data_IF_224795585971
#
_entry.id   IF_224795585971
#
_cell.length_a   1.000
_cell.length_b   1.000
_cell.length_c   1.000
_cell.angle_alpha   90.00
_cell.angle_beta   90.00
_cell.angle_gamma   90.00
#
_symmetry.space_group_name_H-M   'P 1'
#
loop_
_entity.id
_entity.type
_entity.pdbx_description
1 polymer ?
#
# COMPACT_ATOMS: atom_id res chain seq x y z
N UNK A 1 35.57 -50.54 -28.25
CA UNK A 1 36.84 -49.85 -28.49
C UNK A 1 36.52 -49.03 -30.00
N UNK A 2 35.65 -48.19 -30.77
CA UNK A 2 35.74 -46.93 -31.58
C UNK A 2 34.94 -46.27 -31.59
N UNK A 3 34.48 -45.35 -30.45
CA UNK A 3 33.86 -44.16 -30.36
C UNK A 3 34.44 -42.85 -30.24
N UNK A 4 35.50 -42.71 -30.19
CA UNK A 4 36.76 -41.54 -29.46
C UNK A 4 37.39 -40.25 -30.70
N UNK A 5 37.61 -40.55 -31.75
CA UNK A 5 38.23 -40.17 -32.67
C UNK A 5 37.85 -39.59 -33.88
N UNK A 6 36.30 -39.12 -34.05
CA UNK A 6 35.16 -38.21 -34.24
C UNK A 6 34.85 -37.43 -33.92
N UNK A 7 35.55 -36.80 -32.61
CA UNK A 7 35.24 -35.76 -31.84
C UNK A 7 36.08 -34.29 -32.08
N UNK A 8 36.89 -34.58 -32.22
CA UNK A 8 38.41 -33.75 -32.07
C UNK A 8 38.66 -33.41 -33.50
N UNK A 9 37.92 -33.33 -34.75
CA UNK A 9 38.18 -33.02 -35.77
C UNK A 9 37.15 -31.76 -36.31
N UNK A 10 35.52 -32.09 -35.87
CA UNK A 10 34.88 -31.02 -35.95
C UNK A 10 35.09 -30.22 -35.11
N UNK A 11 35.94 -29.84 -33.94
CA UNK A 11 35.90 -28.66 -33.40
C UNK A 11 37.06 -27.51 -33.37
N UNK A 12 38.04 -27.82 -34.72
CA UNK A 12 39.04 -27.28 -35.29
C UNK A 12 38.27 -26.59 -36.17
N UNK A 13 37.44 -26.88 -37.42
CA UNK A 13 37.03 -26.58 -37.68
C UNK A 13 36.10 -25.25 -37.83
N UNK A 14 35.17 -25.33 -36.46
CA UNK A 14 34.06 -24.14 -36.14
C UNK A 14 35.40 -23.28 -35.37
N UNK A 15 36.64 -23.21 -34.56
CA UNK A 15 37.03 -22.23 -34.38
C UNK A 15 37.94 -21.05 -35.24
N UNK A 16 38.07 -21.99 -36.59
CA UNK A 16 38.13 -20.60 -37.93
C UNK A 16 37.17 -20.21 -38.01
N UNK A 17 35.97 -20.72 -38.04
CA UNK A 17 35.09 -19.79 -38.78
C UNK A 17 34.66 -18.47 -37.77
N UNK A 18 34.20 -18.95 -36.87
CA UNK A 18 33.57 -17.99 -35.96
C UNK A 18 35.07 -17.07 -35.50
N UNK A 19 36.10 -17.15 -35.25
CA UNK A 19 36.91 -15.98 -35.71
C UNK A 19 37.26 -14.87 -36.77
N UNK A 20 36.73 -15.55 -38.18
CA UNK A 20 36.61 -14.64 -38.91
C UNK A 20 35.39 -13.81 -38.95
N UNK A 21 34.21 -14.23 -38.43
CA UNK A 21 33.16 -13.34 -38.18
C UNK A 21 32.80 -12.77 -37.44
N UNK A 22 33.75 -12.82 -36.23
CA UNK A 22 33.91 -11.49 -35.35
C UNK A 22 34.83 -10.62 -35.26
N UNK A 23 35.75 -10.77 -36.16
CA UNK A 23 36.90 -9.67 -37.01
C UNK A 23 35.78 -8.48 -37.29
N UNK A 24 35.28 -9.14 -38.35
CA UNK A 24 34.34 -8.37 -39.95
C UNK A 24 33.20 -7.70 -38.91
N UNK A 25 32.60 -8.07 -37.43
CA UNK A 25 31.36 -7.17 -36.95
C UNK A 25 32.35 -6.42 -36.46
N UNK A 26 33.27 -6.47 -35.57
CA UNK A 26 33.81 -5.28 -34.14
C UNK A 26 34.25 -4.43 -35.09
N UNK A 27 35.27 -4.22 -36.66
CA UNK A 27 35.64 -3.65 -36.88
C UNK A 27 34.34 -2.27 -37.90
N UNK A 28 32.83 -2.75 -38.56
CA UNK A 28 31.87 -2.11 -38.66
C UNK A 28 31.34 -1.38 -37.51
N UNK A 29 31.32 -2.10 -36.19
CA UNK A 29 30.74 -1.19 -35.58
C UNK A 29 31.57 0.29 -34.38
N UNK A 30 32.77 -0.30 -34.70
CA UNK A 30 33.87 0.83 -34.47
C UNK A 30 33.58 1.87 -35.36
N UNK A 31 33.40 1.90 -36.85
CA UNK A 31 32.67 2.85 -37.75
C UNK A 31 31.87 3.50 -37.56
N UNK A 32 30.58 2.38 -36.97
CA UNK A 32 29.59 3.42 -36.88
C UNK A 32 29.39 4.70 -36.17
N UNK A 33 30.32 4.13 -34.83
CA UNK A 33 30.61 4.90 -33.66
C UNK A 33 31.17 6.13 -33.95
N UNK A 34 32.46 5.98 -34.82
CA UNK A 34 33.04 6.92 -35.35
C UNK A 34 32.34 7.96 -36.13
N UNK A 35 31.54 7.55 -36.59
CA UNK A 35 30.59 8.44 -37.67
C UNK A 35 29.54 9.39 -37.01
N UNK A 36 29.14 8.52 -35.63
CA UNK A 36 28.39 9.47 -35.05
C UNK A 36 29.13 10.13 -34.49
N UNK A 37 30.40 10.19 -33.87
CA UNK A 37 31.02 11.03 -33.23
C UNK A 37 31.70 12.67 -34.25
N UNK A 38 31.33 12.57 -35.10
CA UNK A 38 32.10 13.18 -36.62
C UNK A 38 30.61 14.22 -36.04
N UNK A 39 29.31 13.91 -36.06
CA UNK A 39 28.25 14.39 -36.50
C UNK A 39 28.20 15.99 -35.47
N UNK A 40 28.94 16.44 -34.34
CA UNK A 40 28.27 17.14 -33.59
C UNK A 40 29.04 18.48 -33.65
N UNK A 41 29.88 18.84 -34.49
CA UNK A 41 30.76 19.82 -34.70
C UNK A 41 30.25 21.04 -35.70
N UNK A 42 29.32 20.83 -35.71
CA UNK A 42 28.31 22.67 -36.58
C UNK A 42 27.53 22.98 -35.89
N UNK A 43 26.80 23.21 -35.22
CA UNK A 43 25.51 23.85 -34.57
C UNK A 43 25.46 25.10 -35.16
N UNK A 44 24.47 25.48 -35.98
CA UNK A 44 24.17 26.46 -37.06
C UNK A 44 23.92 27.76 -35.88
N UNK A 45 24.87 29.18 -36.22
CA UNK A 45 24.72 30.18 -35.77
C UNK A 45 23.59 31.12 -36.45
N UNK A 46 22.60 31.89 -36.20
CA UNK A 46 21.40 32.33 -36.63
C UNK A 46 21.62 33.58 -35.95
N UNK A 47 21.72 34.72 -37.35
CA UNK A 47 21.84 36.33 -37.15
C UNK A 47 20.65 36.39 -37.45
N UNK A 48 20.01 37.63 -36.23
CA UNK A 48 18.69 37.78 -36.48
C UNK A 48 18.95 39.28 -36.01
N UNK A 49 18.51 40.45 -36.96
CA UNK A 49 18.32 41.22 -36.98
C UNK A 49 17.86 42.46 -35.82
N UNK A 50 17.92 43.47 -35.01
CA UNK A 50 17.02 44.06 -33.93
C UNK A 50 15.66 44.47 -34.37
N UNK A 51 15.21 44.77 -35.69
CA UNK A 51 14.32 45.17 -36.04
C UNK A 51 13.19 43.90 -36.32
N UNK A 52 14.34 42.91 -36.21
CA UNK A 52 13.28 41.39 -36.67
C UNK A 52 13.25 40.51 -34.96
N UNK A 53 13.69 40.54 -33.89
CA UNK A 53 13.56 40.27 -32.68
C UNK A 53 12.72 41.15 -32.49
N UNK A 54 12.32 42.49 -32.31
CA UNK A 54 10.70 43.05 -32.01
C UNK A 54 9.65 43.05 -32.69
N UNK A 55 9.39 42.36 -33.99
CA UNK A 55 8.55 41.79 -34.94
C UNK A 55 8.20 40.45 -34.74
N UNK A 56 9.10 39.72 -34.41
CA UNK A 56 8.66 38.54 -33.83
C UNK A 56 8.36 37.97 -32.82
N UNK A 57 8.33 39.42 -31.14
CA UNK A 57 8.09 39.02 -29.86
C UNK A 57 9.02 38.40 -29.07
N UNK A 58 10.33 38.18 -29.58
CA UNK A 58 11.18 37.46 -29.33
C UNK A 58 11.69 37.60 -27.85
N UNK A 59 11.22 37.12 -26.87
CA UNK A 59 11.67 37.08 -25.18
C UNK A 59 13.09 36.17 -25.26
N UNK A 60 13.61 36.62 -24.03
CA UNK A 60 14.75 36.35 -23.13
C UNK A 60 14.80 36.04 -21.64
N UNK A 61 15.25 34.57 -21.28
CA UNK A 61 15.77 34.49 -19.88
C UNK A 61 16.91 34.41 -19.57
N UNK A 62 17.07 34.99 -18.46
CA UNK A 62 18.68 34.59 -17.84
C UNK A 62 18.63 32.91 -17.54
N UNK A 63 19.87 32.21 -17.72
CA UNK A 63 19.72 30.86 -17.42
C UNK A 63 20.28 31.21 -15.78
N UNK A 64 19.34 30.51 -14.57
CA UNK A 64 19.64 30.73 -13.52
C UNK A 64 20.67 30.27 -12.69
N UNK A 65 21.09 30.48 -11.58
CA UNK A 65 22.56 29.81 -10.92
C UNK A 65 21.66 28.10 -10.63
N UNK A 66 22.78 27.17 -10.87
CA UNK A 66 22.68 26.06 -10.47
C UNK A 66 22.05 25.54 -9.17
N UNK A 67 20.99 24.94 -9.56
CA UNK A 67 19.97 24.14 -8.44
C UNK A 67 20.46 22.84 -8.14
N UNK A 68 19.90 22.14 -6.71
CA UNK A 68 20.47 20.53 -6.88
C UNK A 68 18.90 20.46 -6.82
N UNK A 69 18.28 19.56 -7.67
CA UNK A 69 16.84 19.41 -7.33
C UNK A 69 16.82 17.81 -7.10
N UNK A 70 16.10 17.69 -6.55
CA UNK A 70 15.96 15.75 -6.65
C UNK A 70 14.86 15.25 -7.82
N UNK A 71 15.44 14.27 -8.72
CA UNK A 71 14.36 13.28 -9.95
C UNK A 71 13.19 13.11 -9.26
N UNK A 72 12.28 13.16 -9.70
CA UNK A 72 10.66 12.21 -9.39
C UNK A 72 10.28 11.89 -10.79
N UNK A 73 9.35 10.92 -9.96
CA UNK A 73 8.17 10.44 -11.00
C UNK A 73 6.80 10.91 -10.38
N UNK A 74 6.04 11.29 -11.27
CA UNK A 74 4.69 11.42 -11.35
C UNK A 74 3.77 10.20 -11.69
N UNK A 75 2.90 9.77 -10.59
CA UNK A 75 1.69 8.41 -11.19
C UNK A 75 0.98 8.77 -11.05
N UNK A 76 -0.46 8.31 -11.46
CA UNK A 76 -1.38 7.72 -11.18
C UNK A 76 -1.55 7.06 -10.09
N UNK A 77 -2.19 7.42 -9.10
CA UNK A 77 -2.60 6.52 -7.44
C UNK A 77 -3.96 6.24 -7.19
N UNK A 78 -4.22 5.18 -6.42
CA UNK A 78 -5.47 4.82 -5.72
C UNK A 78 -5.88 4.32 -4.64
N UNK A 79 -6.92 4.87 -3.76
CA UNK A 79 -6.62 4.81 -2.45
C UNK A 79 -7.07 3.33 -1.97
N UNK A 80 -6.60 2.67 -1.40
CA UNK A 80 -6.37 1.19 0.12
C UNK A 80 -7.31 1.63 1.42
N UNK A 81 -7.80 0.68 1.68
CA UNK A 81 -7.84 0.11 3.19
C UNK A 81 -6.61 -0.51 3.37
N UNK A 82 -6.31 0.22 4.65
CA UNK A 82 -4.98 -1.36 5.49
C UNK A 82 -5.82 -2.12 6.36
N UNK A 83 -5.37 -3.17 5.88
CA UNK A 83 -6.33 -4.45 6.38
C UNK A 83 -5.91 -4.31 7.38
N UNK A 84 -4.83 -4.02 8.71
CA UNK A 84 -4.53 -4.32 9.78
C UNK A 84 -6.10 -3.67 10.13
N UNK A 85 -6.37 -2.24 9.84
CA UNK A 85 -7.39 -1.61 10.72
C UNK A 85 -9.00 -2.23 10.07
N UNK A 86 -9.04 -3.06 9.12
CA UNK A 86 -10.39 -3.68 8.96
C UNK A 86 -10.65 -4.63 10.21
N UNK A 87 -12.04 -4.43 10.67
CA UNK A 87 -12.49 -5.42 11.26
C UNK A 87 -14.00 -6.16 10.69
N UNK A 88 -13.53 -7.31 10.37
CA UNK A 88 -14.81 -8.36 9.54
C UNK A 88 -15.38 -8.82 10.80
N UNK A 89 -16.52 -8.71 11.59
CA UNK A 89 -16.88 -9.02 12.92
C UNK A 89 -17.76 -10.35 12.50
N UNK A 90 -17.55 -11.16 13.01
CA UNK A 90 -18.81 -12.22 13.42
C UNK A 90 -19.32 -12.39 14.42
N UNK A 91 -20.46 -12.82 14.39
CA UNK A 91 -21.50 -13.56 15.79
C UNK A 91 -20.40 -15.05 16.72
N UNK A 92 -20.31 -14.83 18.01
CA UNK A 92 -20.01 -16.11 18.39
C UNK A 92 -21.11 -17.24 18.37
N UNK A 93 -21.78 -17.11 18.32
CA UNK A 93 -22.97 -17.88 17.94
C UNK A 93 -24.07 -18.26 16.72
N UNK A 94 -25.35 -19.09 16.77
CA UNK A 94 -25.92 -19.13 15.89
C UNK A 94 -27.25 -18.02 16.27
N UNK A 95 -27.96 -17.22 15.65
CA UNK A 95 -29.11 -16.35 16.05
C UNK A 95 -29.79 -15.75 14.87
N UNK A 96 -31.16 -14.88 15.66
CA UNK A 96 -31.19 -14.32 14.57
C UNK A 96 -31.54 -12.95 15.13
N UNK A 97 -30.77 -11.85 13.62
CA UNK A 97 -31.23 -10.40 13.80
C UNK A 97 -32.37 -9.84 14.09
N UNK A 98 -32.47 -9.20 15.61
CA UNK A 98 -33.19 -8.53 15.95
C UNK A 98 -33.72 -6.99 15.58
N UNK A 99 -32.27 -6.17 15.43
CA UNK A 99 -32.27 -4.95 15.11
C UNK A 99 -31.31 -5.03 14.65
N UNK A 100 -30.88 -4.02 14.10
CA UNK A 100 -29.24 -3.29 13.45
C UNK A 100 -29.34 -1.92 13.44
N UNK A 101 -28.32 -1.33 14.58
CA UNK A 101 -28.42 -0.21 15.35
C UNK A 101 -27.90 1.02 14.62
N UNK A 102 -27.04 0.79 13.39
CA UNK A 102 -26.45 1.25 12.47
C UNK A 102 -26.21 1.29 11.15
N UNK A 103 -26.07 2.31 10.37
CA UNK A 103 -26.00 2.42 9.03
C UNK A 103 -24.48 2.21 8.15
N UNK A 104 -24.74 1.63 6.93
CA UNK A 104 -23.20 1.72 6.10
C UNK A 104 -22.55 3.38 5.97
N UNK A 105 -21.59 3.74 6.46
CA UNK A 105 -20.71 5.11 6.18
C UNK A 105 -21.44 5.79 7.67
N UNK A 106 -21.60 5.23 8.40
CA UNK A 106 -21.65 5.69 10.05
C UNK A 106 -20.38 5.76 10.90
N UNK A 107 -20.16 6.45 11.52
CA UNK A 107 -18.91 6.84 12.16
C UNK A 107 -19.36 6.13 13.36
N UNK A 108 -18.61 5.32 14.07
CA UNK A 108 -18.82 3.74 15.08
C UNK A 108 -17.49 4.17 16.18
N UNK A 109 -18.02 4.31 17.29
CA UNK A 109 -17.08 3.76 18.46
C UNK A 109 -16.66 2.71 19.20
N UNK A 110 -15.51 2.44 19.64
CA UNK A 110 -15.15 1.03 20.29
C UNK A 110 -16.31 0.97 21.29
N UNK A 111 -16.97 -0.40 21.05
CA UNK A 111 -17.64 -0.42 22.42
C UNK A 111 -19.46 -0.26 22.01
N UNK A 112 -18.86 0.35 20.95
CA UNK A 112 -20.81 1.10 20.35
C UNK A 112 -21.37 -0.50 20.05
N UNK A 113 -22.66 -0.80 20.13
CA UNK A 113 -23.58 -1.55 19.46
C UNK A 113 -23.98 -1.86 18.31
N UNK A 114 -23.63 -2.70 17.48
CA UNK A 114 -23.31 -2.54 15.66
C UNK A 114 -25.30 -3.31 15.46
N UNK A 115 -25.51 -4.56 15.98
CA UNK A 115 -26.11 -5.65 15.38
C UNK A 115 -26.91 -6.42 17.04
N UNK A 116 -28.08 -6.27 17.33
CA UNK A 116 -29.07 -7.14 18.32
C UNK A 116 -28.91 -8.29 17.24
N UNK A 117 -29.10 -9.51 18.05
CA UNK A 117 -29.67 -10.76 17.85
C UNK A 117 -29.82 -11.99 18.98
N UNK A 118 -30.77 -12.85 18.66
CA UNK A 118 -31.05 -13.88 19.76
C UNK A 118 -30.59 -14.80 19.56
N UNK A 119 -29.51 -14.99 20.21
CA UNK A 119 -28.48 -16.34 20.28
C UNK A 119 -28.89 -17.42 20.59
N UNK A 120 -29.62 -18.04 20.07
CA UNK A 120 -29.71 -19.62 20.49
C UNK A 120 -28.93 -20.24 21.30
N UNK A 121 -27.56 -20.36 21.09
CA UNK A 121 -26.39 -21.30 21.61
C UNK A 121 -26.53 -20.43 23.16
N UNK A 122 -26.88 -19.20 23.36
CA UNK A 122 -26.44 -18.75 24.60
C UNK A 122 -27.79 -18.35 25.57
N UNK A 123 -29.15 -19.02 24.87
CA UNK A 123 -29.88 -19.51 25.28
C UNK A 123 -29.90 -20.97 25.84
N UNK A 124 -29.45 -21.82 25.24
CA UNK A 124 -29.13 -22.96 25.15
C UNK A 124 -28.06 -23.51 26.72
N UNK A 125 -27.18 -22.56 26.63
CA UNK A 125 -26.09 -22.90 27.90
C UNK A 125 -27.06 -22.17 29.65
N UNK A 126 -27.93 -21.33 29.32
CA UNK A 126 -27.99 -20.60 30.29
C UNK A 126 -29.18 -21.83 30.69
N UNK A 127 -30.02 -22.60 29.79
CA UNK A 127 -30.82 -23.27 30.75
C UNK A 127 -30.23 -24.46 30.82
N UNK A 128 -29.08 -25.19 30.28
CA UNK A 128 -27.51 -25.72 31.09
C UNK A 128 -27.38 -25.34 32.64
N UNK A 129 -27.01 -24.02 32.79
CA UNK A 129 -26.99 -23.51 34.00
C UNK A 129 -27.44 -23.47 34.78
N UNK A 130 -28.44 -23.42 34.66
CA UNK A 130 -29.82 -23.31 35.36
C UNK A 130 -29.94 -25.16 36.41
N UNK A 131 -30.15 -25.98 34.93
CA UNK A 131 -30.18 -27.35 35.45
C UNK A 131 -28.62 -27.54 36.47
N UNK A 132 -27.95 -26.89 36.11
CA UNK A 132 -26.38 -27.78 36.75
C UNK A 132 -26.78 -26.92 38.61
N UNK A 133 -26.85 -25.55 38.73
CA UNK A 133 -27.73 -25.20 39.68
C UNK A 133 -28.52 -25.75 40.88
N UNK A 134 -29.81 -26.16 39.97
CA UNK A 134 -30.59 -26.71 40.55
C UNK A 134 -29.86 -28.05 40.97
N UNK A 135 -29.50 -29.01 40.48
CA UNK A 135 -28.31 -30.25 40.63
C UNK A 135 -27.67 -30.01 41.58
N UNK A 136 -26.92 -28.85 42.11
CA UNK A 136 -25.74 -28.36 43.13
C UNK A 136 -26.35 -27.99 44.35
N UNK A 137 -28.12 -27.48 44.51
CA UNK A 137 -28.40 -27.64 45.22
C UNK A 137 -29.25 -28.84 45.78
N UNK A 138 -29.36 -29.66 44.96
CA UNK A 138 -29.82 -31.07 45.28
C UNK A 138 -29.03 -32.25 46.48
N UNK A 139 -27.43 -32.31 45.29
CA UNK A 139 -26.24 -32.53 46.38
C UNK A 139 -26.59 -31.88 47.50
N UNK A 140 -26.04 -30.69 47.95
CA UNK A 140 -25.62 -29.89 48.79
C UNK A 140 -27.03 -30.71 50.12
N UNK A 141 -28.36 -30.30 49.85
CA UNK A 141 -29.26 -30.96 50.58
C UNK A 141 -29.14 -32.52 50.85
N UNK A 142 -28.41 -33.48 50.12
CA UNK A 142 -27.89 -34.94 50.31
C UNK A 142 -26.71 -35.08 51.19
N UNK A 143 -25.93 -33.70 50.80
CA UNK A 143 -24.79 -33.44 51.85
C UNK A 143 -25.17 -33.40 53.01
N UNK A 144 -25.88 -32.47 53.28
CA UNK A 144 -26.04 -31.52 54.58
C UNK A 144 -26.89 -32.68 55.47
N UNK A 145 -28.12 -33.82 54.78
CA UNK A 145 -28.55 -34.78 55.27
C UNK A 145 -27.57 -35.99 56.23
N UNK A 146 -26.90 -35.82 54.96
CA UNK A 146 -25.91 -37.23 55.66
C UNK A 146 -24.89 -36.77 56.64
N UNK A 147 -24.10 -35.50 56.88
CA UNK A 147 -24.16 -35.01 57.50
C UNK A 147 -24.30 -34.66 58.99
N UNK A 148 -25.72 -34.19 58.89
CA UNK A 148 -26.50 -34.64 60.00
C UNK A 148 -26.54 -35.87 60.79
N UNK A 149 -27.11 -37.56 59.66
CA UNK A 149 -27.20 -38.46 60.15
C UNK A 149 -25.89 -38.94 61.19
N UNK A 150 -24.32 -38.42 60.10
CA UNK A 150 -23.50 -39.13 60.78
C UNK A 150 -22.79 -38.05 61.92
N UNK A 151 -23.28 -37.27 62.05
CA UNK A 151 -23.25 -36.17 63.79
C UNK A 151 -24.15 -37.31 64.80
N UNK A 152 -25.38 -37.36 64.41
CA UNK A 152 -25.94 -37.57 65.29
C UNK A 152 -26.34 -39.54 66.00
N UNK A 153 -25.27 -40.12 64.82
CA UNK A 153 -24.46 -41.24 64.89
C UNK A 153 -23.33 -41.39 65.71
N UNK A 154 -22.61 -40.98 65.18
CA UNK A 154 -21.34 -40.06 66.51
C UNK A 154 -21.70 -39.89 67.42
N UNK A 155 -22.80 -39.19 68.07
CA UNK A 155 -22.98 -39.03 69.54
C UNK A 155 -23.33 -40.27 70.19
N UNK A 156 -23.95 -40.99 69.50
CA UNK A 156 -24.78 -42.27 70.01
C UNK A 156 -23.65 -43.12 69.73
N UNK A 157 -22.41 -43.40 69.33
CA UNK A 157 -21.76 -44.27 68.97
C UNK A 157 -20.67 -44.91 70.94
N UNK A 158 -20.99 -46.33 70.51
CA UNK A 158 -20.55 -46.64 71.75
C UNK A 158 -21.40 -46.93 72.75
N UNK A 159 -23.02 -46.62 72.63
CA UNK A 159 -23.96 -47.40 73.47
C UNK A 159 -25.27 -48.02 72.54
N UNK A 160 -25.98 -46.93 71.85
CA UNK A 160 -27.15 -47.91 70.94
C UNK A 160 -26.72 -47.75 69.62
N UNK A 161 -25.40 -47.76 69.22
CA UNK A 161 -25.02 -47.63 67.99
C UNK A 161 -23.64 -48.30 67.74
N UNK A 162 -23.52 -49.29 66.84
CA UNK A 162 -22.16 -50.10 66.62
C UNK A 162 -21.35 -49.32 65.51
N UNK A 163 -19.74 -49.36 66.31
CA UNK A 163 -18.74 -49.03 65.33
C UNK A 163 -19.17 -48.70 63.86
N UNK A 164 -19.29 -50.16 63.65
CA UNK A 164 -19.40 -50.47 62.33
C UNK A 164 -20.98 -49.46 61.31
N UNK A 165 -21.91 -49.18 62.40
CA UNK A 165 -22.91 -48.44 61.92
C UNK A 165 -22.56 -46.64 61.55
N UNK A 166 -21.68 -46.71 62.45
CA UNK A 166 -20.75 -44.92 62.31
C UNK A 166 -20.35 -44.87 61.14
N UNK A 167 -19.58 -45.87 61.27
CA UNK A 167 -18.26 -46.06 60.03
C UNK A 167 -18.79 -45.75 58.58
N UNK A 168 -20.31 -47.06 58.45
CA UNK A 168 -20.95 -46.65 57.04
C UNK A 168 -21.86 -45.04 56.82
N UNK A 169 -22.48 -44.80 58.00
CA UNK A 169 -22.31 -43.22 57.74
C UNK A 169 -21.41 -42.14 57.39
N UNK A 170 -20.28 -42.52 57.81
CA UNK A 170 -19.25 -41.34 57.64
C UNK A 170 -18.71 -41.91 56.16
N UNK A 171 -18.76 -42.80 55.87
CA UNK A 171 -18.61 -43.17 54.29
C UNK A 171 -19.73 -42.85 53.20
N UNK A 172 -20.76 -42.97 53.51
CA UNK A 172 -22.09 -41.98 53.26
C UNK A 172 -22.28 -41.23 52.71
N UNK A 173 -21.35 -40.38 54.05
CA UNK A 173 -21.43 -38.57 53.58
C UNK A 173 -19.76 -38.35 53.03
N UNK A 174 -18.50 -38.88 53.16
CA UNK A 174 -18.22 -38.76 51.96
C UNK A 174 -18.01 -38.96 50.63
N UNK A 175 -19.30 -39.77 50.55
CA UNK A 175 -19.86 -40.15 49.26
C UNK A 175 -20.83 -38.64 48.59
N UNK A 176 -21.58 -38.42 49.42
CA UNK A 176 -22.03 -37.06 49.50
C UNK A 176 -21.06 -35.81 48.95
N UNK A 177 -20.24 -35.64 49.79
CA UNK A 177 -19.16 -34.84 49.80
C UNK A 177 -18.72 -34.88 48.15
N UNK A 178 -18.21 -36.10 47.60
CA UNK A 178 -17.59 -36.43 46.09
C UNK A 178 -18.87 -35.14 45.50
N UNK A 179 -20.12 -36.25 45.33
CA UNK A 179 -20.93 -35.66 44.84
C UNK A 179 -21.33 -33.68 44.43
N UNK A 180 -21.10 -33.32 45.31
CA UNK A 180 -21.33 -32.10 45.87
C UNK A 180 -19.75 -31.20 44.99
N UNK A 181 -18.73 -31.84 45.22
CA UNK A 181 -17.62 -31.64 44.67
C UNK A 181 -17.49 -31.62 42.92
N UNK A 182 -17.70 -32.79 42.41
CA UNK A 182 -18.11 -32.70 41.19
C UNK A 182 -19.35 -31.87 40.44
N UNK A 183 -20.40 -31.54 40.97
CA UNK A 183 -21.38 -30.57 40.54
C UNK A 183 -21.20 -28.98 40.68
N UNK A 184 -20.18 -28.75 41.86
CA UNK A 184 -19.45 -27.58 41.44
C UNK A 184 -18.39 -27.54 40.56
N UNK A 185 -17.57 -28.48 40.07
CA UNK A 185 -16.72 -28.34 39.09
C UNK A 185 -17.63 -28.56 37.63
N UNK A 186 -18.14 -29.04 37.52
CA UNK A 186 -19.36 -29.14 36.63
C UNK A 186 -20.18 -27.53 36.53
N UNK A 187 -20.45 -27.14 37.33
CA UNK A 187 -20.74 -25.71 37.57
C UNK A 187 -19.58 -24.38 37.14
N UNK A 188 -18.47 -24.90 37.54
CA UNK A 188 -17.54 -23.66 37.01
C UNK A 188 -17.10 -23.69 35.69
N UNK A 189 -17.05 -25.23 34.94
CA UNK A 189 -16.75 -25.49 33.70
C UNK A 189 -17.53 -24.92 32.60
N UNK A 190 -19.06 -24.92 33.48
CA UNK A 190 -19.87 -24.04 32.61
C UNK A 190 -19.99 -22.53 32.13
N UNK A 191 -19.66 -21.92 33.57
CA UNK A 191 -19.27 -20.47 33.80
C UNK A 191 -18.27 -20.29 33.09
N UNK A 192 -16.80 -20.75 32.98
CA UNK A 192 -15.70 -20.88 32.25
C UNK A 192 -15.93 -20.78 30.72
N UNK A 193 -17.03 -21.79 30.43
CA UNK A 193 -17.70 -21.83 28.36
C UNK A 193 -18.53 -20.55 28.55
N UNK A 194 -18.87 -19.85 29.57
CA UNK A 194 -20.17 -18.66 29.04
C UNK A 194 -19.39 -17.57 29.01
N UNK A 195 -18.12 -17.50 29.79
CA UNK A 195 -16.94 -16.89 30.14
C UNK A 195 -16.28 -16.38 28.55
N UNK A 196 -16.52 -17.40 27.90
CA UNK A 196 -15.45 -17.03 26.89
C UNK A 196 -16.28 -16.42 25.23
N UNK A 197 -17.59 -16.16 25.58
CA UNK A 197 -18.55 -15.68 24.94
C UNK A 197 -18.56 -14.28 25.18
N UNK A 198 -18.02 -13.48 26.17
CA UNK A 198 -17.65 -12.29 26.41
C UNK A 198 -16.56 -11.88 25.80
N UNK A 199 -16.77 -10.98 24.93
CA UNK A 199 -15.57 -10.84 23.82
C UNK A 199 -15.17 -9.24 23.40
N UNK A 200 -14.70 -8.75 22.86
CA UNK A 200 -14.58 -7.66 22.02
C UNK A 200 -15.17 -7.07 21.14
N UNK A 201 -16.17 -7.83 20.44
CA UNK A 201 -17.01 -7.94 19.83
C UNK A 201 -18.46 -8.40 20.17
N UNK A 202 -18.25 -8.89 21.29
CA UNK A 202 -20.01 -9.49 21.53
C UNK A 202 -20.29 -9.14 23.48
N UNK A 203 -21.56 -8.89 23.46
CA UNK A 203 -22.12 -8.59 24.78
C UNK A 203 -22.85 -9.55 25.15
N UNK A 204 -23.17 -10.23 25.49
CA UNK A 204 -24.61 -11.58 25.96
C UNK A 204 -25.72 -10.92 26.72
N UNK A 205 -26.65 -10.43 27.22
CA UNK A 205 -27.36 -10.45 28.05
C UNK A 205 -29.15 -10.72 27.64
N UNK A 206 -29.19 -11.72 28.75
CA UNK A 206 -30.55 -12.52 28.73
C UNK A 206 -31.16 -13.34 27.34
N UNK A 207 -29.95 -14.07 26.69
CA UNK A 207 -30.39 -14.97 25.35
C UNK A 207 -30.46 -13.86 24.59
N UNK A 208 -30.40 -12.37 24.52
CA UNK A 208 -30.29 -11.46 23.35
C UNK A 208 -28.50 -10.92 23.53
N UNK A 209 -27.80 -11.04 22.35
CA UNK A 209 -26.43 -11.25 22.16
C UNK A 209 -26.05 -9.79 21.66
N UNK A 210 -25.23 -8.85 21.79
CA UNK A 210 -25.02 -7.55 20.74
C UNK A 210 -23.76 -7.32 20.14
N UNK A 211 -23.69 -7.53 18.78
CA UNK A 211 -22.00 -7.29 17.89
C UNK A 211 -21.71 -6.14 18.27
N UNK A 212 -20.66 -5.94 18.55
CA UNK A 212 -19.99 -4.50 19.28
C UNK A 212 -18.64 -4.08 18.78
N UNK A 213 -18.36 -2.82 18.65
CA UNK A 213 -17.59 -2.49 17.65
C UNK A 213 -15.84 -3.19 18.17
N UNK A 214 -15.01 -3.24 18.01
CA UNK A 214 -13.87 -3.54 18.65
C UNK A 214 -12.83 -2.29 18.31
N UNK A 215 -13.01 -1.41 16.82
CA UNK A 215 -12.09 -0.40 16.87
C UNK A 215 -13.17 1.31 16.84
N UNK A 216 -12.61 2.23 16.74
CA UNK A 216 -13.42 3.20 16.28
C UNK A 216 -12.82 3.37 14.45
N UNK A 217 -13.88 3.46 14.44
CA UNK A 217 -14.24 3.92 12.46
C UNK A 217 -15.03 3.93 11.78
N UNK A 218 -15.47 3.33 10.71
CA UNK A 218 -16.46 3.98 9.71
C UNK A 218 -17.04 2.23 9.35
N UNK A 219 -18.65 2.18 9.64
CA UNK A 219 -19.27 0.98 8.95
C UNK A 219 -18.69 1.02 7.19
N UNK A 220 -18.29 0.22 6.80
CA UNK A 220 -17.88 0.40 5.19
C UNK A 220 -19.15 -0.59 4.93
N UNK A 221 -19.84 -1.88 5.45
CA UNK A 221 -20.29 -2.84 5.05
C UNK A 221 -21.60 -3.58 6.05
N UNK A 222 -22.66 -3.72 4.70
CA UNK A 222 -23.95 -4.21 6.56
C UNK A 222 -24.09 -5.20 5.23
N UNK A 223 -24.02 -6.93 5.65
CA UNK A 223 -24.56 -7.83 4.90
C UNK A 223 -25.53 -8.79 5.44
N UNK A 224 -26.33 -8.50 6.06
CA UNK A 224 -27.38 -8.66 6.45
C UNK A 224 -29.18 -7.71 7.33
N UNK A 225 -30.17 -8.29 7.39
CA UNK A 225 -31.19 -7.67 7.19
C UNK A 225 -31.58 -8.45 8.71
N UNK A 226 -32.46 -7.14 9.16
CA UNK A 226 -33.83 -7.85 9.99
C UNK A 226 -34.07 -9.26 10.16
N UNK A 227 -34.34 -9.81 11.29
CA UNK A 227 -34.96 -11.29 10.86
C UNK A 227 -34.18 -12.44 10.65
N UNK A 228 -32.89 -12.27 9.32
CA UNK A 228 -31.83 -12.53 9.20
C UNK A 228 -31.19 -13.94 10.20
N UNK A 229 -31.04 -15.26 9.71
CA UNK A 229 -30.25 -15.87 10.64
C UNK A 229 -28.54 -16.01 10.39
N UNK A 230 -27.71 -15.35 11.24
CA UNK A 230 -26.65 -14.87 11.72
C UNK A 230 -25.60 -16.71 12.49
N UNK A 231 -24.32 -16.87 11.60
CA UNK A 231 -23.85 -17.75 12.66
C UNK A 231 -22.12 -17.53 12.72
N UNK A 232 -21.60 -18.35 13.30
CA UNK A 232 -19.86 -18.31 13.59
C UNK A 232 -19.41 -18.23 12.83
N UNK A 233 -20.00 -19.71 11.72
CA UNK A 233 -19.63 -19.74 10.58
C UNK A 233 -19.48 -19.13 8.91
N UNK A 234 -20.62 -18.37 9.34
CA UNK A 234 -21.01 -17.49 8.11
C UNK A 234 -20.22 -16.33 7.87
N UNK A 235 -20.92 -15.81 6.89
CA UNK A 235 -20.23 -14.55 6.28
C UNK A 235 -20.49 -13.50 7.64
N UNK A 236 -19.22 -12.14 7.41
CA UNK A 236 -19.13 -11.29 8.60
C UNK A 236 -20.92 -10.41 7.80
N UNK A 237 -21.15 -10.46 9.09
CA UNK A 237 -22.29 -9.53 8.78
C UNK A 237 -22.36 -7.65 8.67
N UNK A 238 -20.87 -7.57 9.77
CA UNK A 238 -20.47 -5.95 9.20
C UNK A 238 -19.13 -5.90 9.38
N UNK A 239 -19.00 -4.54 9.00
CA UNK A 239 -17.43 -4.66 8.09
C UNK A 239 -17.06 -3.07 8.75
N UNK A 240 -16.10 -3.10 9.66
CA UNK A 240 -15.68 -1.37 10.45
C UNK A 240 -14.18 -1.23 9.63
N UNK A 241 -13.91 0.34 9.31
CA UNK A 241 -12.55 0.61 8.69
C UNK A 241 -11.95 1.54 9.72
N UNK A 242 -11.03 1.78 10.01
CA UNK A 242 -10.43 2.45 10.60
C UNK A 242 -9.68 3.44 9.34
N UNK A 243 -10.40 4.54 9.16
CA UNK A 243 -9.66 5.31 8.06
C UNK A 243 -8.79 6.47 8.09
N UNK A 244 -8.23 6.61 9.39
CA UNK A 244 -7.56 7.21 10.32
C UNK A 244 -5.78 7.23 9.61
N UNK A 245 -5.55 6.17 8.79
CA UNK A 245 -4.51 5.85 7.79
C UNK A 245 -4.76 5.21 6.81
N UNK A 246 -4.95 5.42 5.67
CA UNK A 246 -5.14 4.83 4.42
C UNK A 246 -3.74 4.40 3.55
N UNK A 247 -3.90 3.54 2.50
CA UNK A 247 -2.67 3.10 1.36
C UNK A 247 -3.17 3.93 0.30
N UNK A 248 -1.75 4.62 -0.28
CA UNK A 248 -1.68 5.13 -1.25
C UNK A 248 -0.84 4.54 -2.76
N UNK A 249 -1.47 3.91 -3.36
CA UNK A 249 -1.20 2.73 -3.92
C UNK A 249 -0.34 3.46 -5.64
N UNK A 250 0.55 4.19 -5.64
CA UNK A 250 0.58 4.31 -6.89
C UNK A 250 1.30 3.42 -7.81
N UNK A 251 0.85 3.50 -9.58
CA UNK A 251 1.18 2.55 -10.30
C UNK A 251 2.14 3.14 -10.88
N UNK A 252 3.42 2.45 -10.96
CA UNK A 252 4.74 3.13 -12.16
C UNK A 252 4.81 2.35 -13.02
N UNK A 253 5.57 2.88 -13.94
CA UNK A 253 6.32 1.77 -15.05
C UNK A 253 6.97 1.08 -14.38
N UNK A 254 7.41 -0.41 -15.10
CA UNK A 254 8.42 -1.28 -14.35
C UNK A 254 9.98 -0.17 -14.48
N UNK A 255 10.56 0.25 -15.58
CA UNK A 255 11.38 0.49 -15.67
C UNK A 255 11.94 1.60 -14.48
N UNK A 256 10.59 2.58 -14.54
CA UNK A 256 11.05 3.82 -13.31
C UNK A 256 10.85 3.23 -11.86
N UNK A 257 10.06 2.23 -11.45
CA UNK A 257 9.89 1.43 -10.25
C UNK A 257 11.30 1.25 -9.64
N UNK A 258 12.21 0.86 -10.66
CA UNK A 258 13.60 0.42 -10.68
C UNK A 258 14.44 1.17 -10.10
N UNK A 259 14.18 2.67 -9.85
CA UNK A 259 14.65 3.61 -9.24
C UNK A 259 14.29 4.18 -7.89
N UNK A 260 13.00 3.66 -7.55
CA UNK A 260 12.09 4.01 -6.41
C UNK A 260 13.05 3.04 -5.23
N UNK A 261 12.72 3.98 -4.24
CA UNK A 261 13.13 3.00 -2.75
C UNK A 261 12.26 3.51 -1.57
N UNK A 262 12.25 2.42 -0.70
CA UNK A 262 11.82 2.62 0.56
C UNK A 262 12.26 3.56 1.47
N UNK A 263 11.57 4.70 1.24
CA UNK A 263 12.19 6.03 2.32
C UNK A 263 11.56 7.34 1.55
N UNK A 264 11.73 6.97 0.02
CA UNK A 264 11.60 7.93 -1.10
C UNK A 264 10.45 8.93 -0.70
N UNK A 265 10.61 10.27 -0.75
CA UNK A 265 8.96 11.41 -0.54
C UNK A 265 8.37 11.17 -1.27
N UNK A 266 7.50 11.17 -0.54
CA UNK A 266 5.99 11.32 -1.86
C UNK A 266 5.05 12.49 -0.75
N UNK A 267 4.65 13.02 -2.42
CA UNK A 267 3.53 14.22 -2.15
C UNK A 267 2.28 13.16 -3.08
N UNK A 268 1.27 13.98 -2.81
CA UNK A 268 -0.45 12.59 -2.85
C UNK A 268 -1.19 14.22 -2.74
N UNK A 269 -1.84 14.10 -4.28
CA UNK A 269 -3.04 15.51 -4.13
C UNK A 269 -4.05 15.10 -4.75
N UNK A 270 -5.08 15.50 -3.49
CA UNK A 270 -6.34 14.57 -3.77
C UNK A 270 -6.97 15.98 -4.51
N UNK A 271 -7.16 17.04 -4.42
CA UNK A 271 -7.42 18.01 -5.17
C UNK A 271 -6.68 19.38 -5.54
N UNK A 272 -6.41 20.13 -6.82
CA UNK A 272 -5.31 20.92 -7.00
C UNK A 272 -6.01 22.09 -6.47
N UNK A 273 -6.68 22.35 -5.46
CA UNK A 273 -6.90 23.08 -4.73
C UNK A 273 -6.47 23.41 -2.98
N UNK A 274 -5.94 22.03 -2.91
CA UNK A 274 -5.49 21.68 -1.75
C UNK A 274 -3.85 21.55 -1.55
N UNK A 275 -3.18 22.03 -0.39
CA UNK A 275 -1.76 21.59 -0.82
C UNK A 275 -2.01 19.97 -0.56
N UNK A 276 -0.63 19.43 -1.06
CA UNK A 276 -0.36 18.14 -1.49
C UNK A 276 -0.23 17.01 0.38
N UNK A 277 -0.89 16.05 0.21
CA UNK A 277 -0.39 14.98 1.72
C UNK A 277 0.73 14.50 1.65
N UNK A 278 1.85 14.70 3.17
CA UNK A 278 2.99 14.56 2.11
C UNK A 278 3.53 13.02 2.99
N UNK A 279 3.86 12.03 1.89
CA UNK A 279 4.24 10.53 3.16
C UNK A 279 5.84 9.93 2.66
N UNK A 280 5.92 9.20 2.69
CA UNK A 280 7.11 8.14 2.31
C UNK A 280 6.54 6.95 1.55
N UNK A 281 7.61 6.43 0.85
CA UNK A 281 7.69 5.20 0.10
C UNK A 281 7.54 4.21 1.34
N UNK A 282 6.61 3.05 1.68
CA UNK A 282 6.58 2.40 2.50
C UNK A 282 7.35 1.09 2.17
N UNK A 283 6.70 0.38 0.45
CA UNK A 283 6.79 -0.77 0.01
C UNK A 283 6.89 -0.61 -1.17
N UNK A 284 7.84 -1.26 -2.24
CA UNK A 284 8.08 -1.20 -3.38
C UNK A 284 7.67 -2.38 -4.22
N UNK A 285 6.50 -3.11 -4.75
CA UNK A 285 6.17 -4.29 -4.90
C UNK A 285 7.24 -5.34 -5.75
N UNK A 286 7.06 -6.22 -4.89
CA UNK A 286 8.12 -7.29 -6.07
C UNK A 286 8.18 -7.30 -7.08
N UNK A 287 6.72 -7.85 -7.61
CA UNK A 287 5.84 -8.08 -8.83
C UNK A 287 5.62 -7.00 -9.65
N UNK A 288 5.65 -7.18 -10.99
CA UNK A 288 4.90 -6.55 -12.14
C UNK A 288 3.72 -6.80 -12.34
N UNK A 289 2.94 -6.22 -12.50
CA UNK A 289 1.57 -6.63 -13.27
C UNK A 289 1.74 -6.85 -14.82
N UNK A 290 1.71 -8.33 -14.97
CA UNK A 290 1.93 -8.45 -16.51
C UNK A 290 0.79 -7.57 -17.62
N UNK A 291 -0.28 -7.47 -17.71
CA UNK A 291 -0.84 -6.53 -18.30
C UNK A 291 -0.79 -5.12 -18.12
N UNK A 292 0.17 -4.10 -17.08
CA UNK A 292 -0.20 -3.41 -17.34
C UNK A 292 1.37 -2.81 -17.70
N UNK A 293 2.55 -3.70 -17.17
CA UNK A 293 3.83 -3.42 -16.65
C UNK A 293 4.00 -2.21 -15.98
N UNK A 294 3.12 -2.21 -15.03
CA UNK A 294 3.49 -1.26 -14.48
C UNK A 294 3.93 -2.26 -12.26
N UNK A 295 4.31 -1.43 -11.72
CA UNK A 295 4.82 -2.03 -10.24
C UNK A 295 4.49 -1.41 -9.32
N UNK A 296 3.83 -1.49 -8.42
CA UNK A 296 2.60 -1.14 -7.32
C UNK A 296 3.77 -0.42 -5.84
N UNK A 297 3.23 0.84 -6.42
CA UNK A 297 3.97 1.34 -5.05
C UNK A 297 3.44 2.16 -3.95
N UNK A 298 3.00 1.43 -2.45
CA UNK A 298 2.79 1.61 -1.36
C UNK A 298 3.27 3.10 -0.37
N UNK A 299 2.40 3.70 0.02
CA UNK A 299 2.99 5.01 0.66
C UNK A 299 1.89 4.57 1.85
N UNK A 300 1.75 5.02 3.46
CA UNK A 300 0.90 4.65 4.12
C UNK A 300 0.78 6.81 4.36
N UNK A 301 -0.44 6.81 4.45
CA UNK A 301 -0.55 7.99 3.90
C UNK A 301 -1.60 8.60 5.86
N UNK A 302 -1.29 9.34 6.14
CA UNK A 302 -2.37 10.24 7.62
C UNK A 302 -3.43 10.76 7.14
N UNK A 303 -4.78 10.22 7.48
CA UNK A 303 -5.74 10.78 7.18
C UNK A 303 -6.92 11.46 7.86
N UNK A 304 -6.38 11.91 8.50
CA UNK A 304 -7.08 12.46 10.38
C UNK A 304 -8.53 13.28 9.93
N UNK A 305 -8.27 14.20 8.78
CA UNK A 305 -8.93 14.93 7.67
C UNK A 305 -10.47 14.21 7.21
N UNK A 306 -9.73 13.47 7.24
CA UNK A 306 -11.36 12.43 6.17
C UNK A 306 -11.30 12.61 4.98
N UNK A 307 -9.94 13.65 4.05
CA UNK A 307 -10.10 13.55 2.42
C UNK A 307 -10.09 12.48 1.99
N UNK A 308 -9.00 11.35 2.41
CA UNK A 308 -9.21 10.36 1.03
C UNK A 308 -10.08 9.11 1.37
N UNK A 309 -10.83 8.73 0.34
CA UNK A 309 -11.61 7.38 0.74
C UNK A 309 -11.27 6.50 0.11
N UNK A 310 -11.19 5.08 0.55
CA UNK A 310 -11.16 3.86 -0.50
C UNK A 310 -11.66 4.05 -1.67
N UNK A 311 -11.01 4.08 -2.94
CA UNK A 311 -11.35 3.60 -4.35
C UNK A 311 -11.18 4.98 -5.04
N UNK A 312 -10.75 5.81 -4.06
CA UNK A 312 -10.51 7.18 -4.84
C UNK A 312 -9.13 6.73 -5.87
N UNK A 313 -9.40 7.81 -7.08
CA UNK A 313 -8.09 8.46 -7.35
C UNK A 313 -7.62 9.46 -7.06
N UNK A 314 -6.03 9.58 -7.03
CA UNK A 314 -5.44 10.40 -6.55
C UNK A 314 -3.83 10.88 -8.04
N UNK A 315 -3.48 11.84 -7.48
CA UNK A 315 -2.19 11.82 -8.40
C UNK A 315 -1.37 12.60 -7.45
N UNK A 316 0.27 11.26 -7.53
CA UNK A 316 1.29 11.34 -6.80
C UNK A 316 2.34 11.49 -7.42
N UNK A 317 3.87 12.32 -6.47
CA UNK A 317 4.96 12.57 -6.76
C UNK A 317 5.61 12.23 -6.06
N UNK A 318 6.82 11.22 -6.49
CA UNK A 318 7.72 10.40 -6.12
C UNK A 318 9.07 10.70 -6.43
N UNK A 319 9.86 11.28 -5.56
CA UNK A 319 11.14 11.98 -5.04
C UNK A 319 11.85 10.78 -4.71
N UNK A 320 13.02 10.62 -6.10
CA UNK A 320 14.47 10.25 -5.94
C UNK A 320 15.20 10.69 -4.97
N UNK A 321 15.52 9.71 -4.51
CA UNK A 321 17.29 9.80 -3.96
C UNK A 321 18.41 10.64 -4.55
N UNK A 322 18.46 10.11 -5.80
CA UNK A 322 19.10 11.23 -6.95
C UNK A 322 19.40 12.52 -7.34
N UNK A 323 20.01 13.29 -7.12
CA UNK A 323 19.62 14.78 -6.93
C UNK A 323 20.51 14.58 -8.61
N UNK A 324 19.81 15.83 -9.04
CA UNK A 324 20.59 16.66 -9.94
C UNK A 324 21.14 18.13 -10.03
N UNK A 325 22.13 18.13 -10.42
CA UNK A 325 22.59 19.96 -10.44
C UNK A 325 22.41 20.08 -11.83
N UNK A 326 21.94 21.12 -12.09
CA UNK A 326 21.92 22.60 -13.45
C UNK A 326 21.52 23.58 -12.96
N UNK A 327 21.68 24.39 -14.38
CA UNK A 327 21.25 25.31 -15.06
C UNK A 327 19.60 25.31 -14.95
N UNK A 328 18.67 26.60 -14.50
CA UNK A 328 17.20 26.20 -15.06
C UNK A 328 16.89 27.59 -15.51
N UNK A 329 16.10 26.62 -16.82
CA UNK A 329 15.52 28.12 -17.96
C UNK A 329 14.11 27.41 -18.02
N UNK A 330 13.89 28.46 -18.13
CA UNK A 330 12.39 28.03 -18.75
C UNK A 330 12.13 26.62 -20.22
N UNK A 331 10.84 25.76 -19.57
CA UNK A 331 10.93 24.72 -20.66
C UNK A 331 11.05 25.47 -22.38
N UNK A 332 9.95 26.36 -22.33
CA UNK A 332 9.54 26.59 -23.24
C UNK A 332 11.02 27.46 -24.38
N UNK A 333 12.07 27.41 -23.60
CA UNK A 333 13.73 27.91 -24.16
C UNK A 333 14.19 26.68 -25.08
N UNK A 334 13.79 25.00 -24.58
CA UNK A 334 14.07 23.82 -25.30
C UNK A 334 13.21 23.95 -26.48
N UNK A 335 13.97 23.38 -27.77
CA UNK A 335 13.94 23.43 -29.38
C UNK A 335 14.60 21.76 -29.20
N UNK A 336 13.69 21.07 -30.24
CA UNK A 336 14.77 19.87 -31.40
C UNK A 336 14.98 20.24 -32.31
N UNK A 337 16.90 20.12 -32.03
CA UNK A 337 16.90 20.16 -33.85
C UNK A 337 17.83 18.70 -34.50
N UNK A 338 16.78 18.14 -35.18
CA UNK A 338 17.32 17.06 -36.12
C UNK A 338 17.63 15.77 -34.62
N UNK A 339 16.27 15.86 -33.79
CA UNK A 339 16.31 15.30 -32.81
C UNK A 339 16.59 15.11 -31.56
N UNK A 340 17.59 16.65 -31.80
CA UNK A 340 18.68 16.46 -30.32
C UNK A 340 18.01 17.67 -29.74
N UNK A 341 17.98 17.64 -28.24
CA UNK A 341 17.47 18.93 -27.57
C UNK A 341 18.37 20.10 -27.82
N UNK A 342 18.40 21.31 -28.30
CA UNK A 342 18.74 22.59 -28.27
C UNK A 342 18.53 23.58 -27.53
N UNK A 343 19.68 24.48 -27.40
CA UNK A 343 18.87 25.72 -26.40
C UNK A 343 19.43 27.02 -27.11
N UNK A 344 18.68 27.58 -27.73
CA UNK A 344 19.18 28.98 -28.70
C UNK A 344 19.76 29.99 -27.51
N UNK A 345 21.08 30.13 -27.03
CA UNK A 345 22.09 31.25 -26.39
C UNK A 345 22.37 32.60 -27.12
N UNK A 346 22.06 33.60 -26.86
CA UNK A 346 22.53 34.67 -27.50
C UNK A 346 24.17 34.81 -27.12
N UNK A 347 25.04 34.75 -28.25
CA UNK A 347 26.30 35.17 -27.96
C UNK A 347 26.52 37.17 -28.26
N UNK A 348 26.20 36.96 -28.90
CA UNK A 348 25.89 38.84 -29.27
C UNK A 348 24.78 39.41 -29.79
N UNK A 349 25.04 40.64 -29.86
CA UNK A 349 23.87 41.56 -30.13
C UNK A 349 22.62 40.90 -30.83
N UNK A 350 23.22 40.28 -31.80
CA UNK A 350 21.97 39.79 -33.28
C UNK A 350 22.88 38.22 -33.48
N UNK A 351 23.45 37.83 -32.71
CA UNK A 351 24.08 36.59 -33.32
C UNK A 351 23.25 35.96 -31.93
N UNK A 352 22.82 34.25 -31.96
CA UNK A 352 22.00 33.01 -31.74
C UNK A 352 22.89 31.86 -31.83
N UNK A 353 23.54 31.25 -31.01
CA UNK A 353 23.93 29.92 -31.25
C UNK A 353 23.32 28.63 -30.82
N UNK A 354 22.90 27.63 -31.58
CA UNK A 354 21.71 26.50 -31.17
C UNK A 354 23.56 25.73 -29.85
N UNK A 355 22.91 25.47 -29.07
CA UNK A 355 23.80 25.08 -28.18
C UNK A 355 22.74 23.12 -27.83
N UNK A 356 23.72 22.49 -27.65
CA UNK A 356 22.90 21.02 -27.92
C UNK A 356 23.24 20.97 -26.35
N UNK A 357 22.12 20.42 -25.34
CA UNK A 357 21.84 20.58 -24.18
C UNK A 357 21.34 18.94 -23.77
N UNK A 358 21.64 18.87 -22.34
CA UNK A 358 21.50 17.48 -21.36
C UNK A 358 20.04 18.01 -20.61
N UNK A 359 18.72 17.46 -20.71
CA UNK A 359 17.72 17.73 -20.10
C UNK A 359 17.83 16.46 -18.55
N UNK A 360 17.26 17.45 -17.65
CA UNK A 360 17.15 17.06 -16.52
C UNK A 360 15.74 17.05 -15.88
N UNK A 361 15.06 17.24 -15.03
CA UNK A 361 14.05 17.60 -14.43
C UNK A 361 13.24 18.54 -14.50
N UNK A 362 12.49 18.44 -14.77
CA UNK A 362 11.07 19.87 -15.34
C UNK A 362 10.54 19.96 -13.44
N UNK A 363 10.19 21.35 -13.43
CA UNK A 363 9.97 21.74 -12.13
C UNK A 363 9.23 23.15 -12.71
N UNK A 364 7.49 23.17 -12.16
CA UNK A 364 7.06 24.18 -11.94
C UNK A 364 7.33 25.58 -13.60
N UNK A 365 6.81 24.50 -14.48
CA UNK A 365 6.89 25.19 -16.19
C UNK A 365 8.60 25.51 -16.50
N UNK A 366 9.65 25.11 -15.64
CA UNK A 366 10.88 25.18 -15.70
C UNK A 366 12.00 23.78 -16.12
N UNK A 367 13.32 23.38 -16.37
CA UNK A 367 13.63 22.83 -16.70
C UNK A 367 15.42 23.05 -16.47
N UNK A 368 15.19 21.50 -16.13
CA UNK A 368 17.16 21.84 -15.32
C UNK A 368 17.86 21.08 -16.51
N UNK A 369 19.22 22.17 -16.96
CA UNK A 369 19.84 21.82 -17.83
C UNK A 369 20.88 21.11 -17.06
N UNK A 370 21.61 19.88 -17.58
CA UNK A 370 22.45 19.56 -17.31
C UNK A 370 24.19 19.48 -17.72
N UNK A 371 24.59 19.73 -18.40
CA UNK A 371 25.18 19.89 -19.55
C UNK A 371 24.82 20.78 -20.63
N UNK A 372 25.57 21.61 -21.32
CA UNK A 372 25.24 22.59 -22.58
C UNK A 372 25.10 24.29 -22.45
N UNK A 373 24.86 24.50 -21.41
CA UNK A 373 24.84 25.95 -20.93
C UNK A 373 25.35 26.31 -20.04
N UNK A 374 25.67 27.49 -19.45
CA UNK A 374 26.11 28.17 -17.85
C UNK A 374 25.31 29.00 -17.15
N UNK A 375 25.15 29.42 -16.14
CA UNK A 375 24.44 30.24 -15.26
C UNK A 375 24.87 31.65 -15.61
N UNK A 376 24.25 32.57 -16.07
CA UNK A 376 24.18 33.77 -16.50
C UNK A 376 24.04 34.29 -18.06
N UNK A 377 24.30 32.80 -18.76
CA UNK A 377 23.46 32.34 -20.45
C UNK A 377 22.39 33.09 -20.91
N UNK A 378 22.22 34.20 -21.71
CA UNK A 378 20.81 34.46 -21.72
C UNK A 378 20.40 33.86 -22.85
N UNK A 379 19.07 32.73 -22.78
CA UNK A 379 18.39 31.92 -23.68
C UNK A 379 17.28 32.64 -24.05
N UNK A 380 16.57 31.98 -25.28
CA UNK A 380 15.27 32.54 -25.92
C UNK A 380 14.25 31.50 -25.99
N UNK A 381 13.23 32.14 -24.96
CA UNK A 381 12.04 31.45 -24.37
C UNK A 381 11.33 31.55 -25.69
N UNK A 382 10.48 32.42 -25.66
CA UNK A 382 9.26 32.68 -26.64
C UNK A 382 10.09 33.18 -27.77
N UNK A 383 9.56 32.92 -29.35
CA UNK A 383 9.91 32.73 -30.56
C UNK A 383 11.55 31.52 -30.96
N UNK A 384 11.77 30.76 -30.02
CA UNK A 384 12.98 29.48 -29.76
C UNK A 384 12.11 28.84 -31.66
N UNK A 385 11.49 28.73 -31.45
CA UNK A 385 10.95 28.16 -32.64
C UNK A 385 11.40 29.05 -34.22
N UNK A 386 10.77 29.79 -34.06
CA UNK A 386 11.33 31.04 -35.64
C UNK A 386 13.21 30.65 -35.59
N UNK A 387 13.44 30.73 -34.68
CA UNK A 387 15.44 30.58 -34.51
C UNK A 387 15.73 28.61 -35.20
N UNK A 388 14.71 28.17 -34.97
CA UNK A 388 15.03 26.65 -35.35
C UNK A 388 14.74 26.34 -36.91
N UNK A 389 13.59 27.49 -37.30
CA UNK A 389 13.41 27.24 -38.65
C UNK A 389 14.40 28.30 -39.60
N UNK A 390 14.88 29.31 -39.00
CA UNK A 390 16.26 29.78 -39.38
C UNK A 390 17.46 28.87 -39.60
N UNK A 391 17.65 28.40 -38.62
CA UNK A 391 18.57 27.52 -38.24
C UNK A 391 18.43 26.46 -39.45
N UNK A 392 17.35 25.48 -39.11
CA UNK A 392 17.69 24.80 -40.48
C UNK A 392 17.41 25.24 -42.13
N UNK A 393 17.10 26.41 -42.39
CA UNK A 393 16.99 27.15 -43.27
C UNK A 393 18.45 27.36 -43.76
N UNK A 394 19.20 27.54 -43.27
CA UNK A 394 20.41 28.28 -43.05
C UNK A 394 21.53 27.14 -43.39
N UNK A 395 21.12 25.72 -42.71
CA UNK A 395 21.83 24.14 -42.87
C UNK A 395 21.49 23.95 -44.14
N UNK A 396 20.54 24.25 -44.91
CA UNK A 396 20.15 23.55 -46.18
C UNK A 396 20.77 24.31 -47.09
N UNK A 397 21.48 25.85 -46.86
CA UNK A 397 21.53 26.79 -48.31
C UNK A 397 23.39 26.68 -47.72
N UNK A 398 23.54 26.25 -46.48
CA UNK A 398 25.42 25.90 -46.40
C UNK A 398 25.67 24.28 -47.20
N UNK A 399 24.85 23.22 -46.85
CA UNK A 399 25.21 22.17 -47.81
C UNK A 399 25.04 22.19 -49.45
N UNK A 400 23.80 22.91 -50.06
CA UNK A 400 24.05 23.27 -51.10
C UNK A 400 24.89 23.64 -52.10
N UNK A 401 25.53 25.08 -51.48
CA UNK A 401 26.98 25.19 -51.61
C UNK A 401 27.98 24.57 -51.87
N UNK A 402 28.34 23.41 -51.02
CA UNK A 402 29.70 22.99 -50.78
C UNK A 402 29.67 21.81 -52.01
N UNK A 403 28.74 21.42 -52.64
CA UNK A 403 28.61 20.48 -53.72
C UNK A 403 28.63 21.11 -55.30
N UNK A 404 28.67 22.44 -55.02
CA UNK A 404 29.20 22.87 -56.58
C UNK A 404 30.43 23.46 -57.09
#
# INVERSE_FOLDING_TARGET
MTCCFWRKFFFRLWQCIVGFALSSSMVCAVQVQAVRAQQVQHMPTVEISAAALKREHIQMAVAKKSITVSKHIDGLAYVEDDLRRVANIRPIGTGRVTSIEVVKGQSVRKGQVLIKYNNFFMRDEKDRLTVAKAMLQEARAQQMSAEQIYQRGKKLSGGALSVSEVERRRIALQAANAVVQQREAELRGLLEHMGRYDSSTEQAHNGESAIISPLDGIVTRISVTNGQEISANGAPPIEICDLSQVWVVTQVDAHQASEIRSGNEQLTWVTPDRPPLRSVVNIVDGNVDVATQHVLIRSLVNNSDGCLRTGMFVRTRIFLSQKVSGVIIPEAAVQKLEGVPVVFVRTSAEHYTAKPVTLGPTLDGNIVITKGIEAGDTVVTNGSFTLKEQAIFTQDTQATSNDG
#
